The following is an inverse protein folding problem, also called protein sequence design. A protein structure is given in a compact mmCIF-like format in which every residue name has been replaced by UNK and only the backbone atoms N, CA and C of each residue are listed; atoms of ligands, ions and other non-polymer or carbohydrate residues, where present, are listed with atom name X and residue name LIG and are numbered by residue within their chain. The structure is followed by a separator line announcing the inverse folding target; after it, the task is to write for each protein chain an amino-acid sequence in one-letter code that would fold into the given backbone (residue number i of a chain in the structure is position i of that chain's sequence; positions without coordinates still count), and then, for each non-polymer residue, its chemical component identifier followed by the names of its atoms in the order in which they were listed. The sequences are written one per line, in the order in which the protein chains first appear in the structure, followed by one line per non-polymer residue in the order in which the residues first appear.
data_IF_394792119591
#
_entry.id   IF_394792119591
#
_cell.length_a   1.000
_cell.length_b   1.000
_cell.length_c   1.000
_cell.angle_alpha   90.00
_cell.angle_beta   90.00
_cell.angle_gamma   90.00
#
_symmetry.space_group_name_H-M   'P 1'
#
loop_
_entity.id
_entity.type
_entity.pdbx_description
1 polymer ?
#
# COMPACT_ATOMS: atom_id res chain seq x y z
N UNK A 1 44.57 -15.55 -23.50
CA UNK A 1 43.42 -15.69 -22.74
C UNK A 1 42.60 -15.79 -21.54
N UNK A 2 42.99 -14.49 -20.85
CA UNK A 2 43.00 -14.52 -19.64
C UNK A 2 41.38 -13.56 -18.84
N UNK A 3 41.26 -12.88 -20.06
CA UNK A 3 39.77 -11.75 -20.42
C UNK A 3 38.67 -11.99 -20.43
N UNK A 4 38.35 -13.31 -21.06
CA UNK A 4 36.93 -13.62 -21.72
C UNK A 4 36.62 -13.91 -19.85
N UNK A 5 36.92 -14.74 -18.91
CA UNK A 5 36.42 -15.68 -17.97
C UNK A 5 35.78 -14.33 -16.71
N UNK A 6 36.29 -13.58 -16.58
CA UNK A 6 36.13 -12.36 -15.88
C UNK A 6 34.71 -11.86 -15.93
N UNK A 7 34.11 -11.89 -17.30
CA UNK A 7 32.96 -11.51 -18.31
C UNK A 7 31.81 -11.88 -17.83
N UNK A 8 32.36 -13.63 -17.81
CA UNK A 8 30.84 -14.60 -17.59
C UNK A 8 30.94 -14.89 -16.54
N UNK A 9 32.18 -14.54 -15.52
CA UNK A 9 31.23 -14.61 -14.21
C UNK A 9 30.72 -13.44 -12.95
N UNK A 10 31.32 -12.03 -14.03
CA UNK A 10 30.08 -11.29 -13.82
C UNK A 10 28.54 -11.33 -14.13
N UNK A 11 28.27 -11.59 -15.30
CA UNK A 11 27.07 -11.52 -15.86
C UNK A 11 26.12 -12.73 -15.43
N UNK A 12 26.97 -14.54 -14.59
CA UNK A 12 25.97 -14.94 -13.96
C UNK A 12 26.12 -14.91 -12.98
N UNK A 13 26.44 -13.65 -11.76
CA UNK A 13 26.52 -13.03 -11.07
C UNK A 13 24.89 -12.10 -10.91
N UNK A 14 25.17 -11.29 -11.55
CA UNK A 14 23.93 -10.42 -12.06
C UNK A 14 22.63 -11.01 -12.19
N UNK A 15 22.90 -12.09 -13.29
CA UNK A 15 21.58 -13.13 -13.31
C UNK A 15 21.20 -13.69 -12.16
N UNK A 16 21.79 -14.44 -11.26
CA UNK A 16 21.52 -14.95 -10.37
C UNK A 16 21.15 -13.62 -9.32
N UNK A 17 21.58 -12.02 -8.93
CA UNK A 17 21.08 -11.66 -8.50
C UNK A 17 19.56 -10.98 -8.78
N UNK A 18 19.41 -10.70 -9.88
CA UNK A 18 17.97 -10.66 -10.92
C UNK A 18 17.04 -11.87 -10.03
N UNK A 19 17.31 -13.03 -10.19
CA UNK A 19 16.79 -14.12 -9.83
C UNK A 19 15.66 -13.91 -8.86
N UNK A 20 16.84 -13.95 -7.78
CA UNK A 20 16.63 -14.04 -6.15
C UNK A 20 15.81 -12.25 -5.96
N UNK A 21 16.34 -11.01 -7.09
CA UNK A 21 15.16 -9.92 -6.63
C UNK A 21 13.88 -10.67 -6.99
N UNK A 22 13.49 -11.27 -7.96
CA UNK A 22 12.07 -11.72 -8.59
C UNK A 22 11.53 -12.72 -7.67
N UNK A 23 12.46 -13.05 -7.02
CA UNK A 23 11.36 -14.37 -6.01
C UNK A 23 11.02 -13.76 -4.53
N UNK A 24 11.93 -12.43 -4.52
CA UNK A 24 11.76 -11.77 -3.27
C UNK A 24 10.61 -11.08 -3.75
N UNK A 25 10.28 -10.51 -4.70
CA UNK A 25 9.18 -9.38 -5.40
C UNK A 25 8.01 -10.23 -5.11
N UNK A 26 7.68 -11.21 -5.88
CA UNK A 26 6.85 -12.50 -5.70
C UNK A 26 6.11 -13.05 -4.55
N UNK A 27 7.24 -13.04 -4.09
CA UNK A 27 6.80 -13.45 -2.43
C UNK A 27 6.54 -12.21 -1.86
N UNK A 28 6.73 -10.87 -1.78
CA UNK A 28 6.05 -9.86 -1.00
C UNK A 28 4.75 -9.43 -2.03
N UNK A 29 4.86 -9.60 -3.59
CA UNK A 29 3.57 -9.60 -3.82
C UNK A 29 1.90 -10.59 -3.41
N UNK A 30 2.20 -11.63 -2.86
CA UNK A 30 1.27 -12.20 -1.75
C UNK A 30 1.20 -12.24 -0.71
N UNK A 31 1.75 -10.72 0.13
CA UNK A 31 1.48 -10.82 1.33
C UNK A 31 0.91 -8.99 1.75
N UNK A 32 -0.30 -8.97 2.53
CA UNK A 32 -0.72 -8.38 2.56
C UNK A 32 0.12 -6.71 3.31
N UNK A 33 -0.63 -5.27 2.22
CA UNK A 33 0.19 -4.12 2.25
C UNK A 33 1.39 -3.79 3.86
N UNK A 34 0.33 -4.62 5.11
CA UNK A 34 1.39 -4.37 6.32
C UNK A 34 2.94 -5.19 6.09
N UNK A 35 2.98 -5.68 5.23
CA UNK A 35 4.16 -6.47 5.44
C UNK A 35 5.07 -6.35 3.87
N UNK A 36 4.90 -5.36 3.26
CA UNK A 36 5.37 -4.41 1.85
C UNK A 36 6.36 -4.05 2.34
N UNK A 37 7.64 -4.08 2.38
CA UNK A 37 9.27 -3.00 2.07
C UNK A 37 9.11 -1.42 1.83
N UNK A 38 9.84 -1.08 2.79
CA UNK A 38 9.63 0.04 2.59
C UNK A 38 9.99 0.64 1.88
N UNK A 39 10.92 0.28 0.97
CA UNK A 39 11.25 0.87 -0.55
C UNK A 39 10.48 -0.17 -1.39
N UNK A 40 10.24 -0.08 -2.27
CA UNK A 40 9.27 -0.93 -3.66
C UNK A 40 10.40 -0.72 -4.65
N UNK A 41 10.81 -2.27 -5.27
CA UNK A 41 11.56 -2.16 -6.38
C UNK A 41 10.18 -1.39 -7.41
N UNK A 42 10.50 -0.84 -8.43
CA UNK A 42 9.92 -0.52 -10.26
C UNK A 42 9.45 -1.28 -10.42
N UNK A 43 9.75 -3.08 -10.72
CA UNK A 43 9.26 -4.25 -10.86
C UNK A 43 7.99 -4.45 -9.93
N UNK A 44 8.40 -4.80 -8.54
CA UNK A 44 7.36 -4.86 -7.62
C UNK A 44 6.25 -3.83 -7.47
N UNK A 45 6.22 -2.78 -8.02
CA UNK A 45 5.21 -1.54 -7.92
C UNK A 45 4.49 -1.77 -9.15
N UNK A 46 5.28 -1.86 -10.11
CA UNK A 46 4.11 -2.41 -11.45
C UNK A 46 3.37 -3.72 -11.63
N UNK A 47 3.63 -4.79 -10.72
CA UNK A 47 3.34 -5.79 -10.70
C UNK A 47 2.14 -5.54 -9.73
N UNK A 48 2.44 -4.58 -8.52
CA UNK A 48 1.39 -4.27 -7.27
C UNK A 48 -0.08 -3.71 -8.21
N UNK A 49 0.47 -2.72 -9.01
CA UNK A 49 -0.60 -1.98 -9.44
C UNK A 49 -1.43 -2.90 -10.88
N UNK A 50 -0.67 -3.77 -11.53
CA UNK A 50 -1.23 -4.48 -12.24
C UNK A 50 -2.48 -5.68 -11.46
N UNK A 51 -2.34 -6.07 -10.36
CA UNK A 51 -3.00 -6.57 -9.87
C UNK A 51 -4.02 -6.09 -8.82
N UNK A 52 -3.82 -4.74 -8.88
CA UNK A 52 -5.22 -3.79 -8.62
C UNK A 52 -4.99 -3.59 -7.37
N UNK A 53 -5.41 -2.15 -6.55
CA UNK A 53 -5.28 -1.95 -5.11
C UNK A 53 -6.53 -3.15 -4.60
N UNK A 54 -7.50 -3.83 -4.96
CA UNK A 54 -9.11 -4.37 -4.66
C UNK A 54 -8.55 -5.71 -4.06
N UNK A 55 -7.76 -6.05 -4.86
CA UNK A 55 -6.84 -7.28 -4.41
C UNK A 55 -6.48 -7.19 -2.89
N UNK A 56 -5.99 -6.73 -2.63
CA UNK A 56 -5.11 -5.96 -1.63
C UNK A 56 -5.65 -5.01 -0.04
N UNK A 57 -7.15 -4.80 -0.47
CA UNK A 57 -8.06 -4.09 0.10
C UNK A 57 -8.75 -4.50 1.59
N UNK A 58 -8.92 -6.09 1.70
CA UNK A 58 -9.18 -6.79 2.57
C UNK A 58 -10.38 -5.80 3.71
N UNK A 59 -11.30 -4.84 2.65
CA UNK A 59 -12.51 -4.79 3.34
C UNK A 59 -13.16 -5.64 3.67
N UNK A 60 -13.42 -6.68 3.97
CA UNK A 60 -14.17 -7.83 4.58
C UNK A 60 -13.79 -8.05 5.68
N UNK A 61 -12.64 -7.56 5.98
CA UNK A 61 -11.95 -8.40 7.33
C UNK A 61 -11.30 -9.47 7.47
N UNK A 62 -10.52 -10.16 8.87
CA UNK A 62 -11.35 -9.87 9.93
C UNK A 62 -10.76 -8.70 10.44
N UNK A 63 -11.62 -7.82 11.20
CA UNK A 63 -11.18 -6.65 11.66
C UNK A 63 -11.11 -6.48 13.10
N UNK A 64 -9.83 -6.42 13.89
CA UNK A 64 -9.43 -6.81 15.03
C UNK A 64 -9.58 -6.12 16.13
N UNK A 65 -10.83 -6.08 17.18
CA UNK A 65 -11.18 -5.30 18.09
C UNK A 65 -9.87 -5.07 18.90
N UNK A 66 -9.73 -3.43 19.30
CA UNK A 66 -8.83 -2.60 19.98
C UNK A 66 -9.33 -2.52 21.49
N UNK A 67 -8.43 -2.48 22.47
CA UNK A 67 -9.15 -2.39 24.32
C UNK A 67 -8.04 -1.57 24.49
N UNK A 68 -8.85 -0.10 25.17
CA UNK A 68 -8.02 0.97 26.14
C UNK A 68 -8.07 0.04 27.52
N UNK A 69 -6.86 0.03 27.83
CA UNK A 69 -6.51 0.41 28.65
C UNK A 69 -6.69 1.31 30.34
N UNK A 70 -7.57 1.48 30.58
CA UNK A 70 -8.21 2.43 31.49
C UNK A 70 -9.46 2.16 32.39
N UNK A 71 -9.34 2.52 33.71
CA UNK A 71 -10.56 2.27 34.61
C UNK A 71 -11.84 2.77 34.33
N UNK A 72 -12.88 2.70 33.97
CA UNK A 72 -14.60 2.91 33.67
C UNK A 72 -14.58 4.09 32.34
N UNK A 73 -13.26 3.92 31.19
CA UNK A 73 -14.13 4.71 30.32
C UNK A 73 -15.02 3.73 29.37
N UNK A 74 -16.56 4.37 29.27
CA UNK A 74 -17.46 4.22 27.91
C UNK A 74 -16.93 3.89 26.78
N UNK A 75 -16.80 2.60 25.94
CA UNK A 75 -16.43 2.64 24.59
C UNK A 75 -15.12 1.54 25.10
N UNK A 76 -14.77 0.89 25.78
CA UNK A 76 -13.15 0.64 25.93
C UNK A 76 -13.07 -0.15 24.54
N UNK A 77 -13.83 -0.92 24.21
CA UNK A 77 -13.21 -1.54 22.94
C UNK A 77 -13.93 -1.36 21.93
N UNK A 78 -13.52 -0.76 20.93
CA UNK A 78 -13.41 -0.37 19.27
C UNK A 78 -12.90 -1.33 18.47
N UNK A 79 -13.70 -1.45 16.93
CA UNK A 79 -12.96 -2.30 15.94
C UNK A 79 -13.32 -1.27 14.82
N UNK A 80 -12.70 -1.88 13.49
CA UNK A 80 -12.69 -1.03 12.26
C UNK A 80 -14.53 -1.55 12.04
N UNK A 81 -14.83 -0.59 10.97
CA UNK A 81 -16.20 -0.98 10.31
C UNK A 81 -15.76 -0.91 9.08
N UNK A 82 -16.52 -1.72 7.84
CA UNK A 82 -16.46 -2.45 6.41
C UNK A 82 -17.28 -0.76 6.07
N UNK A 83 -17.67 0.19 6.34
CA UNK A 83 -18.32 0.98 6.23
C UNK A 83 -17.17 2.65 5.68
N UNK A 84 -16.21 2.35 6.77
CA UNK A 84 -15.17 2.92 6.50
C UNK A 84 -14.78 2.82 5.14
N UNK A 85 -14.62 2.10 4.48
CA UNK A 85 -14.15 1.61 3.38
C UNK A 85 -15.11 2.42 2.02
N UNK A 86 -15.75 2.90 2.53
CA UNK A 86 -16.88 3.77 1.82
C UNK A 86 -16.86 5.53 2.63
N UNK A 87 -17.20 5.78 1.16
CA UNK A 87 -17.69 7.61 1.40
C UNK A 87 -18.79 8.01 0.83
N UNK A 88 -19.76 8.99 1.49
CA UNK A 88 -20.69 9.23 0.50
C UNK A 88 -20.52 10.95 -0.25
N UNK A 89 -20.61 11.16 -1.22
CA UNK A 89 -20.77 12.51 -1.81
C UNK A 89 -21.96 13.10 -1.73
N UNK A 90 -21.71 14.70 -2.28
CA UNK A 90 -22.76 15.60 -1.85
C UNK A 90 -24.34 14.96 -2.42
N UNK A 91 -24.14 14.41 -3.98
CA UNK A 91 -24.96 14.00 -4.42
C UNK A 91 -25.43 12.18 -4.07
N UNK A 92 -25.03 12.04 -2.63
CA UNK A 92 -25.67 10.86 -2.22
C UNK A 92 -25.21 9.53 -2.37
N UNK A 93 -24.45 9.64 -3.46
CA UNK A 93 -23.97 8.27 -3.71
C UNK A 93 -22.63 7.81 -2.89
N UNK A 94 -22.52 6.47 -2.77
CA UNK A 94 -21.54 6.13 -1.77
C UNK A 94 -20.59 5.19 -3.04
N UNK A 95 -19.52 5.59 -2.80
CA UNK A 95 -18.40 4.94 -3.18
C UNK A 95 -17.47 5.12 -2.14
N UNK A 96 -16.63 3.52 -3.20
CA UNK A 96 -15.02 3.09 -2.64
C UNK A 96 -13.75 3.58 -2.41
N UNK A 97 -13.92 4.04 -1.29
CA UNK A 97 -11.90 4.37 -1.44
C UNK A 97 -11.08 3.30 -1.60
N UNK A 98 -10.88 3.37 -2.74
CA UNK A 98 -9.81 2.64 -3.71
C UNK A 98 -8.55 2.38 -2.97
N UNK A 99 -8.41 3.62 -2.30
CA UNK A 99 -7.10 3.77 -1.57
C UNK A 99 -6.69 3.04 -0.47
N UNK A 100 -7.76 3.09 0.26
CA UNK A 100 -7.65 2.63 1.41
C UNK A 100 -7.77 1.06 1.44
N UNK A 101 -6.87 0.61 1.99
CA UNK A 101 -6.14 -1.07 2.21
C UNK A 101 -6.25 -1.47 3.61
N UNK A 102 -6.53 -2.52 3.92
CA UNK A 102 -6.44 -3.39 5.34
C UNK A 102 -5.46 -4.28 5.77
N UNK A 103 -4.57 -3.83 6.46
CA UNK A 103 -3.55 -4.95 6.38
C UNK A 103 -4.22 -6.15 8.02
N UNK A 104 -4.90 -7.15 7.98
CA UNK A 104 -5.19 -8.23 8.88
C UNK A 104 -3.74 -8.52 10.06
N UNK A 105 -2.53 -8.57 9.29
CA UNK A 105 -1.33 -9.02 10.09
C UNK A 105 -1.02 -8.01 10.80
N UNK A 106 -1.04 -6.80 10.38
CA UNK A 106 -0.72 -5.34 10.86
C UNK A 106 -2.32 -4.86 12.25
N UNK A 107 -3.30 -5.80 11.94
CA UNK A 107 -4.73 -4.93 12.33
C UNK A 107 -4.59 -3.44 12.14
N UNK A 108 -3.82 -2.64 10.51
CA UNK A 108 -3.95 -1.40 10.63
C UNK A 108 -4.19 -0.66 9.02
N UNK A 109 -4.85 0.39 8.63
CA UNK A 109 -5.41 0.63 7.92
C UNK A 109 -3.92 1.58 6.74
N UNK A 110 -3.64 1.47 5.95
CA UNK A 110 -2.56 1.81 4.69
C UNK A 110 -3.64 2.38 3.74
N UNK A 111 -2.84 3.29 3.00
CA UNK A 111 -3.04 3.96 1.76
C UNK A 111 -2.34 3.63 0.49
N UNK A 112 -2.80 3.01 -0.39
CA UNK A 112 -2.60 2.56 -1.37
C UNK A 112 -1.23 3.20 -1.80
N UNK A 113 -1.54 4.73 -2.77
CA UNK A 113 -0.65 4.90 -3.29
C UNK A 113 0.29 5.93 -2.98
N UNK A 114 -0.22 5.82 -1.22
CA UNK A 114 1.08 6.76 -0.35
C UNK A 114 2.48 5.94 -0.40
N UNK A 115 2.03 4.72 0.07
CA UNK A 115 3.01 3.39 0.29
C UNK A 115 3.77 3.20 -1.01
N UNK A 116 3.16 3.37 -1.90
CA UNK A 116 3.59 2.79 -3.43
C UNK A 116 5.16 3.90 -3.63
N UNK A 117 4.38 5.79 -3.47
CA UNK A 117 5.12 6.39 -3.93
C UNK A 117 5.57 7.61 -3.20
N UNK A 118 5.64 7.35 -1.74
CA UNK A 118 5.77 8.11 -0.96
C UNK A 118 7.61 8.46 -0.49
N UNK A 119 7.92 6.93 -0.27
CA UNK A 119 8.98 6.19 -0.10
C UNK A 119 10.24 6.15 -0.69
N UNK A 120 9.88 6.90 -1.96
CA UNK A 120 10.61 7.12 -3.69
C UNK A 120 12.01 7.53 -2.83
N UNK A 121 11.41 9.05 -2.54
CA UNK A 121 12.34 10.18 -1.99
C UNK A 121 12.57 10.78 -1.06
N UNK A 122 11.73 10.15 0.16
CA UNK A 122 11.95 10.91 1.37
C UNK A 122 12.76 10.04 2.76
N UNK A 123 13.11 10.91 3.24
CA UNK A 123 13.40 10.44 5.02
C UNK A 123 12.20 9.90 5.28
N UNK A 124 12.33 8.80 6.45
CA UNK A 124 11.31 8.13 7.33
C UNK A 124 10.43 9.01 8.19
N UNK A 125 11.43 10.00 8.58
CA UNK A 125 10.71 11.40 9.77
C UNK A 125 9.38 12.45 8.56
N UNK A 126 8.25 12.39 9.71
CA UNK A 126 7.42 12.85 9.48
C UNK A 126 6.30 12.60 8.02
N UNK A 127 6.28 11.01 7.92
CA UNK A 127 5.76 10.10 7.10
C UNK A 127 4.07 9.93 7.63
N UNK A 128 3.01 9.96 6.65
CA UNK A 128 1.78 10.08 7.11
C UNK A 128 1.77 8.92 7.70
N UNK A 129 0.94 8.66 8.82
CA UNK A 129 0.42 7.08 9.79
C UNK A 129 -0.21 6.37 8.65
N UNK A 130 -1.24 6.72 7.54
CA UNK A 130 -1.49 5.70 6.56
C UNK A 130 -0.32 4.97 5.71
N UNK A 131 1.11 5.29 6.03
CA UNK A 131 2.11 4.73 5.52
C UNK A 131 2.59 3.98 6.38
N UNK A 132 2.70 3.85 7.27
CA UNK A 132 2.92 3.00 8.70
C UNK A 132 1.99 1.87 8.96
N UNK A 133 1.14 2.21 8.91
CA UNK A 133 0.11 1.47 9.87
C UNK A 133 -0.81 2.44 10.75
N UNK A 134 -2.09 2.54 10.58
CA UNK A 134 -2.85 3.78 10.85
C UNK A 134 -4.37 2.79 11.86
N UNK A 135 -3.61 2.51 13.32
CA UNK A 135 -4.83 1.87 13.90
C UNK A 135 -4.95 2.62 15.40
N UNK A 136 -5.86 3.95 14.67
CA UNK A 136 -6.38 4.08 16.00
C UNK A 136 -8.26 4.57 15.28
N UNK A 137 -9.03 3.27 16.02
CA UNK A 137 -9.94 3.18 15.45
C UNK A 137 -10.72 4.44 16.05
N UNK A 138 -10.73 5.16 17.20
CA UNK A 138 -11.86 6.08 17.34
C UNK A 138 -11.47 7.77 16.86
N UNK A 139 -9.97 7.73 16.05
CA UNK A 139 -9.96 8.92 15.62
C UNK A 139 -9.97 8.25 13.98
N UNK A 140 -10.52 7.95 13.47
CA UNK A 140 -10.57 7.52 11.66
C UNK A 140 -11.37 8.62 11.58
N UNK A 141 -12.47 9.34 12.10
CA UNK A 141 -13.30 10.76 11.42
C UNK A 141 -12.07 11.36 12.99
N UNK A 142 -11.66 12.47 12.59
CA UNK A 142 -11.39 13.04 10.85
C UNK A 142 -10.34 12.75 10.23
N UNK A 143 -9.06 11.58 11.38
CA UNK A 143 -8.00 11.11 10.37
C UNK A 143 -7.96 11.19 8.89
N UNK A 144 -9.15 9.57 8.80
CA UNK A 144 -9.38 9.40 7.33
C UNK A 144 -9.32 10.45 6.13
N UNK A 145 -10.24 11.18 6.72
CA UNK A 145 -10.61 12.64 5.82
C UNK A 145 -9.94 13.89 5.77
N UNK A 146 -8.81 13.72 6.95
CA UNK A 146 -7.73 14.70 6.53
C UNK A 146 -6.54 14.43 5.50
N UNK A 147 -6.58 13.16 5.78
CA UNK A 147 -5.32 12.22 4.98
C UNK A 147 -5.64 11.94 3.26
N UNK A 148 -7.20 12.02 3.18
CA UNK A 148 -7.98 11.89 1.92
C UNK A 148 -7.50 13.30 1.04
N UNK A 149 -7.32 14.48 1.98
CA UNK A 149 -7.60 15.81 1.09
C UNK A 149 -5.91 16.68 1.50
N UNK A 150 -5.03 15.86 2.16
CA UNK A 150 -3.78 16.40 1.75
C UNK A 150 -3.04 16.27 0.43
N UNK A 151 -2.05 17.33 0.28
CA UNK A 151 -1.34 17.44 -0.98
C UNK A 151 -1.18 16.04 -1.48
N UNK A 152 -0.03 15.88 -0.66
CA UNK A 152 0.73 14.51 -0.69
C UNK A 152 0.11 12.93 -0.60
N UNK A 153 -1.00 13.04 -0.09
CA UNK A 153 -2.36 12.00 -1.06
C UNK A 153 -2.56 12.41 -2.46
N UNK A 154 -2.98 14.08 -2.36
CA UNK A 154 -3.44 13.35 -4.18
C UNK A 154 -2.54 13.69 -5.14
N UNK A 155 -1.06 13.89 -4.73
CA UNK A 155 -0.14 13.56 -5.71
C UNK A 155 -0.12 12.23 -5.95
N UNK A 156 -0.17 11.45 -4.80
CA UNK A 156 0.38 9.85 -4.86
C UNK A 156 -0.81 9.41 -5.30
N UNK A 157 -2.07 9.92 -5.44
CA UNK A 157 -2.85 9.35 -6.45
C UNK A 157 -3.02 9.35 -7.77
N UNK A 158 -2.80 10.72 -7.96
CA UNK A 158 -2.66 11.05 -9.58
C UNK A 158 -1.53 10.19 -9.58
N UNK A 159 -0.25 10.09 -9.44
CA UNK A 159 0.50 9.08 -9.87
C UNK A 159 0.67 7.50 -10.22
N UNK A 160 -0.40 7.31 -9.14
CA UNK A 160 -1.05 6.29 -9.45
C UNK A 160 -2.07 5.86 -10.46
N UNK A 161 -3.20 6.83 -10.90
CA UNK A 161 -3.98 6.86 -12.00
C UNK A 161 -3.38 6.67 -13.05
N UNK A 162 -2.33 7.69 -13.33
CA UNK A 162 -1.38 7.87 -14.19
C UNK A 162 -0.45 6.60 -15.07
N UNK A 163 0.31 6.11 -13.97
CA UNK A 163 1.06 4.44 -14.32
C UNK A 163 -0.46 3.56 -14.55
N UNK A 164 -1.38 3.15 -13.72
CA UNK A 164 -2.24 2.33 -14.23
C UNK A 164 -3.08 2.38 -15.62
N UNK A 165 -3.32 3.33 -15.95
CA UNK A 165 -3.76 4.07 -17.08
C UNK A 165 -2.83 3.20 -18.59
N UNK A 166 -1.19 4.40 -18.02
CA UNK A 166 -0.49 3.73 -19.17
C UNK A 166 -0.05 2.20 -19.27
N UNK A 167 -0.06 1.45 -17.95
CA UNK A 167 0.23 -0.05 -18.07
C UNK A 167 -1.20 -0.62 -18.92
N UNK A 168 -2.59 -0.20 -18.71
CA UNK A 168 -3.51 -0.55 -19.50
C UNK A 168 -3.33 -0.37 -21.22
N UNK A 169 -2.69 0.98 -21.12
CA UNK A 169 -2.46 1.47 -22.95
C UNK A 169 -2.06 0.67 -23.40
N UNK A 170 -1.15 -0.03 -22.36
CA UNK A 170 0.54 -0.81 -23.43
C UNK A 170 0.05 -2.18 -23.15
N UNK A 171 -1.10 -2.59 -22.67
CA UNK A 171 -1.97 -3.81 -22.31
C UNK A 171 -2.76 -4.07 -24.24
N UNK A 172 -2.74 -2.82 -24.54
CA UNK A 172 -4.71 -3.32 -25.71
C UNK A 172 -3.62 -2.88 -27.00
N UNK A 173 -2.23 -2.33 -27.34
CA UNK A 173 -1.64 -2.31 -28.30
C UNK A 173 -1.04 -3.40 -29.55
N UNK A 174 -1.81 -4.73 -28.44
CA UNK A 174 -1.32 -6.34 -29.16
C UNK A 174 -2.23 -6.21 -30.07
#
# INVERSE_FOLDING_TARGET
ERIQDEGLTSELLQESSNALSDRIDSLLLNCDVGNWATILSDGLRIDIIKRKSQYFQNKEGPFEAIQRTGENMKGQTCQLRKSWFYKHLPNGEKVLRKWMVYSPSKNSLFCFCCRLFTLQNKEAAGVSKFITGFQNWWKVNPKVSQHENYDDHLNNFEKWKTLEASLELNKTID
#
